data_IF_743250463061
#
_entry.id   IF_743250463061
#
_cell.length_a   1.000
_cell.length_b   1.000
_cell.length_c   1.000
_cell.angle_alpha   90.00
_cell.angle_beta   90.00
_cell.angle_gamma   90.00
#
_symmetry.space_group_name_H-M   'P 1'
#
loop_
_entity.id
_entity.type
_entity.pdbx_description
1 polymer ?
#
# COMPACT_ATOMS: atom_id res chain seq x y z
N UNK A 1 8.63 -20.99 -10.20
CA UNK A 1 10.13 -20.35 -8.84
C UNK A 1 9.33 -18.92 -8.90
N UNK A 2 9.31 -18.69 -7.64
CA UNK A 2 8.50 -17.10 -7.26
C UNK A 2 9.41 -16.36 -8.12
N UNK A 3 9.19 -15.49 -8.08
CA UNK A 3 9.80 -13.88 -8.45
C UNK A 3 8.68 -13.12 -8.10
N UNK A 4 9.44 -12.14 -8.24
CA UNK A 4 8.64 -10.52 -7.65
C UNK A 4 9.15 -9.65 -8.98
N UNK A 5 8.39 -8.35 -8.96
CA UNK A 5 8.50 -7.16 -9.69
C UNK A 5 8.07 -5.75 -8.67
N UNK A 6 8.42 -4.57 -9.23
CA UNK A 6 7.64 -3.39 -8.65
C UNK A 6 7.31 -2.35 -9.62
N UNK A 7 6.72 -1.56 -9.16
CA UNK A 7 5.79 -0.29 -9.46
C UNK A 7 5.88 0.45 -8.95
N UNK A 8 6.07 1.92 -9.16
CA UNK A 8 5.93 3.20 -8.75
C UNK A 8 4.89 4.05 -9.70
N UNK A 9 3.34 4.07 -8.63
CA UNK A 9 2.60 4.35 -9.09
C UNK A 9 2.13 5.59 -8.66
N UNK A 10 1.64 7.00 -8.94
CA UNK A 10 1.34 8.26 -8.71
C UNK A 10 -0.28 8.39 -8.59
N UNK A 11 -0.35 8.03 -7.38
CA UNK A 11 -2.13 8.67 -7.35
C UNK A 11 -2.25 10.33 -7.47
N UNK A 12 -2.88 10.61 -8.32
CA UNK A 12 -3.25 12.38 -8.04
C UNK A 12 -4.83 12.62 -7.49
N UNK A 13 -4.75 13.34 -6.25
CA UNK A 13 -5.50 13.95 -5.70
C UNK A 13 -7.00 14.60 -6.68
N UNK A 14 -8.14 14.23 -5.95
CA UNK A 14 -9.53 14.62 -7.17
C UNK A 14 -9.42 16.09 -6.19
N UNK A 15 -9.41 16.89 -5.04
CA UNK A 15 -9.43 17.95 -4.42
C UNK A 15 -8.29 18.04 -3.78
N UNK A 16 -6.94 18.70 -3.42
CA UNK A 16 -5.96 19.02 -2.81
C UNK A 16 -6.10 19.02 -1.45
N UNK A 17 -5.07 18.15 -0.57
CA UNK A 17 -5.52 17.68 0.48
C UNK A 17 -4.69 18.22 1.24
N UNK A 18 -4.98 19.83 2.05
CA UNK A 18 -4.07 20.42 2.90
C UNK A 18 -4.29 19.63 3.89
N UNK A 19 -2.66 19.67 4.81
CA UNK A 19 -2.52 19.47 5.85
C UNK A 19 -1.61 20.07 6.46
N UNK A 20 -0.63 20.49 7.81
CA UNK A 20 -0.17 21.09 8.82
C UNK A 20 1.61 21.06 8.05
N UNK A 21 1.47 20.22 7.22
CA UNK A 21 3.04 19.93 6.48
C UNK A 21 2.86 20.50 5.15
N UNK A 22 1.46 21.41 4.53
CA UNK A 22 1.72 21.58 3.20
C UNK A 22 -0.02 20.61 2.46
N UNK A 23 0.06 20.78 1.42
CA UNK A 23 -0.60 20.39 0.44
C UNK A 23 -0.54 19.07 -0.60
N UNK A 24 -1.23 18.39 -0.23
CA UNK A 24 -1.22 16.59 -1.07
C UNK A 24 -1.93 17.01 -2.41
N UNK A 25 -1.29 17.25 -3.30
CA UNK A 25 -1.84 17.00 -5.29
C UNK A 25 -1.44 15.73 -5.36
N UNK A 26 -0.78 15.18 -4.88
CA UNK A 26 -0.33 14.17 -5.31
C UNK A 26 0.04 12.99 -4.06
N UNK A 27 -0.01 11.05 -4.65
CA UNK A 27 0.51 10.24 -3.23
C UNK A 27 1.40 9.41 -4.40
N UNK A 28 2.33 9.39 -3.60
CA UNK A 28 3.21 8.36 -4.70
C UNK A 28 3.40 6.88 -3.64
N UNK A 29 2.81 5.95 -4.51
CA UNK A 29 3.14 4.54 -3.50
C UNK A 29 3.64 3.61 -4.96
N UNK A 30 4.66 2.40 -4.44
CA UNK A 30 4.94 1.34 -5.07
C UNK A 30 4.30 0.34 -4.57
N UNK A 31 3.85 -0.58 -5.63
CA UNK A 31 3.18 -2.00 -5.33
C UNK A 31 4.07 -2.98 -6.14
N UNK A 32 4.48 -4.17 -4.68
CA UNK A 32 5.00 -5.07 -5.53
C UNK A 32 4.16 -6.17 -5.52
N UNK A 33 4.61 -6.96 -6.94
CA UNK A 33 3.48 -7.81 -8.09
C UNK A 33 4.68 -9.22 -7.20
N UNK A 34 4.29 -10.64 -6.93
CA UNK A 34 4.56 -11.90 -6.25
C UNK A 34 3.96 -12.81 -7.16
N UNK A 35 4.72 -13.54 -8.54
CA UNK A 35 4.11 -14.43 -9.16
C UNK A 35 4.92 -15.95 -9.23
N UNK A 36 4.75 -17.16 -9.86
CA UNK A 36 5.21 -18.29 -10.26
C UNK A 36 5.75 -17.78 -11.91
N UNK A 37 6.92 -18.19 -11.79
CA UNK A 37 7.33 -17.69 -13.22
C UNK A 37 6.57 -18.90 -14.08
N UNK A 38 5.91 -20.40 -13.88
CA UNK A 38 5.55 -20.98 -14.08
C UNK A 38 3.76 -20.90 -13.99
N UNK A 39 3.52 -20.62 -13.62
CA UNK A 39 1.93 -19.76 -13.49
C UNK A 39 1.90 -18.41 -13.24
N UNK A 40 2.47 -17.47 -14.37
CA UNK A 40 2.35 -15.60 -14.16
C UNK A 40 0.91 -15.31 -14.08
N UNK A 41 -0.07 -15.85 -14.58
CA UNK A 41 -1.04 -15.36 -14.26
C UNK A 41 -1.60 -15.36 -12.95
N UNK A 42 -1.18 -16.15 -11.96
CA UNK A 42 -1.49 -16.16 -10.59
C UNK A 42 -0.82 -15.05 -9.76
N UNK A 43 -1.23 -13.72 -9.49
CA UNK A 43 -0.34 -12.68 -9.16
C UNK A 43 -0.67 -12.20 -7.39
N UNK A 44 0.08 -12.28 -6.80
CA UNK A 44 -0.27 -11.64 -5.39
C UNK A 44 0.40 -9.97 -5.30
N UNK A 45 -0.85 -9.21 -4.87
CA UNK A 45 -0.40 -7.62 -4.76
C UNK A 45 -0.15 -7.16 -3.43
N UNK A 46 0.85 -6.44 -2.99
CA UNK A 46 0.71 -5.67 -2.34
C UNK A 46 1.45 -3.78 -2.27
N UNK A 47 1.37 -3.28 -1.42
CA UNK A 47 1.06 -1.93 -1.24
C UNK A 47 2.12 -1.57 -0.39
N UNK A 48 3.08 -0.44 -0.59
CA UNK A 48 4.73 -0.03 -0.20
C UNK A 48 4.02 1.22 -0.17
N UNK A 49 3.47 2.08 0.87
CA UNK A 49 2.94 3.59 0.69
C UNK A 49 3.85 4.05 2.01
N UNK A 50 5.21 4.28 1.86
CA UNK A 50 5.77 5.05 3.07
C UNK A 50 5.01 6.74 2.95
N UNK A 51 4.99 7.28 3.53
CA UNK A 51 4.62 8.86 3.55
C UNK A 51 5.53 10.01 3.74
N UNK A 52 5.73 10.79 3.21
CA UNK A 52 6.70 11.95 2.56
C UNK A 52 6.88 12.52 3.89
N UNK A 53 7.58 12.70 4.51
CA UNK A 53 8.10 13.32 5.70
C UNK A 53 7.64 13.09 7.17
N UNK A 54 7.41 11.45 7.10
CA UNK A 54 6.85 10.62 8.22
C UNK A 54 7.55 9.48 8.31
N UNK A 55 7.67 8.83 7.05
CA UNK A 55 8.58 7.25 6.97
C UNK A 55 9.84 7.12 6.79
N UNK A 56 10.68 7.43 7.99
CA UNK A 56 12.38 7.82 7.49
C UNK A 56 12.73 6.82 6.59
N UNK A 57 12.01 5.33 6.49
CA UNK A 57 12.48 4.90 4.88
C UNK A 57 12.52 5.26 3.62
N UNK A 58 11.75 6.36 3.71
CA UNK A 58 11.90 7.01 2.10
C UNK A 58 12.71 7.73 2.11
N UNK A 59 13.86 7.20 1.73
CA UNK A 59 15.40 7.72 1.25
C UNK A 59 15.78 6.83 0.30
N UNK A 60 17.01 7.57 -0.52
CA UNK A 60 17.34 6.39 -1.41
C UNK A 60 17.51 4.74 -1.53
N UNK A 61 18.10 4.49 -0.35
CA UNK A 61 17.73 3.10 -0.09
C UNK A 61 16.63 2.56 -0.35
N UNK A 62 15.32 3.21 0.06
CA UNK A 62 14.21 2.65 -0.51
C UNK A 62 13.79 2.02 -1.35
N UNK A 63 14.40 2.61 -2.72
CA UNK A 63 14.22 1.49 -4.11
C UNK A 63 15.11 0.83 -4.05
N UNK A 64 16.17 0.66 -3.61
CA UNK A 64 17.22 -0.34 -3.59
C UNK A 64 16.67 -1.44 -2.81
N UNK A 65 16.54 -1.18 -1.62
CA UNK A 65 15.62 -2.34 -1.57
C UNK A 65 14.72 -3.21 -1.73
N UNK A 66 14.13 -2.31 -2.67
CA UNK A 66 12.60 -2.95 -3.21
C UNK A 66 13.44 -3.71 -4.34
N UNK A 67 14.44 -3.47 -5.32
CA UNK A 67 15.42 -3.83 -6.02
C UNK A 67 15.78 -5.14 -5.26
N UNK A 68 16.73 -4.96 -4.16
CA UNK A 68 16.79 -6.27 -3.79
C UNK A 68 15.91 -7.10 -3.17
N UNK A 69 15.12 -6.88 -2.41
CA UNK A 69 13.48 -7.71 -2.60
C UNK A 69 13.38 -8.37 -3.64
N UNK A 70 12.95 -8.10 -4.92
CA UNK A 70 12.75 -9.06 -6.02
C UNK A 70 13.60 -9.91 -6.75
N UNK A 71 14.65 -9.36 -6.61
CA UNK A 71 16.22 -10.21 -7.08
C UNK A 71 16.39 -11.26 -6.04
N UNK A 72 15.69 -11.25 -4.65
CA UNK A 72 15.76 -12.19 -3.78
C UNK A 72 14.72 -12.98 -3.28
N UNK A 73 13.73 -12.56 -3.63
CA UNK A 73 12.65 -12.58 -2.97
C UNK A 73 12.30 -13.66 -2.43
N UNK A 74 12.78 -15.40 -2.88
CA UNK A 74 13.10 -16.34 -2.32
C UNK A 74 13.19 -16.19 -0.62
N UNK A 75 14.25 -15.65 -0.28
CA UNK A 75 14.81 -15.29 1.00
C UNK A 75 13.48 -14.74 1.89
N UNK A 76 12.53 -14.00 0.98
CA UNK A 76 11.57 -12.88 1.56
C UNK A 76 10.66 -13.98 2.06
N UNK A 77 10.44 -14.93 1.42
CA UNK A 77 9.52 -16.14 1.77
C UNK A 77 8.94 -16.40 3.35
N UNK A 78 9.51 -16.28 3.87
CA UNK A 78 9.82 -15.99 5.50
C UNK A 78 9.61 -14.83 5.64
N UNK A 79 8.88 -13.99 6.20
CA UNK A 79 9.21 -12.74 6.67
C UNK A 79 9.15 -12.67 7.80
N UNK A 80 8.69 -13.89 8.67
CA UNK A 80 9.29 -13.60 10.50
C UNK A 80 10.68 -14.21 10.38
N UNK A 81 11.58 -14.48 9.83
CA UNK A 81 12.92 -14.46 9.89
C UNK A 81 13.68 -13.22 8.82
N UNK A 82 13.19 -12.52 8.02
CA UNK A 82 13.79 -11.11 7.50
C UNK A 82 13.31 -10.11 7.74
N UNK A 83 14.98 -9.34 8.72
CA UNK A 83 14.66 -7.95 9.32
C UNK A 83 14.09 -6.92 8.16
N UNK A 84 12.86 -6.53 8.09
CA UNK A 84 12.71 -5.34 7.39
C UNK A 84 12.21 -4.33 8.28
N UNK A 85 12.33 -4.29 10.00
CA UNK A 85 12.31 -3.01 10.71
C UNK A 85 12.31 -1.64 10.50
N UNK A 86 13.02 -1.40 9.63
CA UNK A 86 13.50 0.02 8.93
C UNK A 86 12.87 0.13 7.83
N UNK A 87 12.01 -0.51 7.41
CA UNK A 87 11.29 -0.52 6.23
C UNK A 87 9.79 -1.62 5.80
N UNK A 88 9.46 -0.76 7.30
CA UNK A 88 7.83 -0.75 7.58
C UNK A 88 6.90 -0.81 6.02
N UNK A 89 6.70 0.00 5.38
CA UNK A 89 5.69 -0.24 4.36
C UNK A 89 6.18 -1.29 3.35
N UNK A 90 7.32 -1.58 3.24
CA UNK A 90 7.88 -2.44 2.52
C UNK A 90 7.54 -4.37 3.00
N UNK A 91 7.62 -3.94 3.96
CA UNK A 91 6.88 -5.46 5.35
C UNK A 91 5.91 -5.62 4.96
N UNK A 92 4.66 -4.15 5.08
CA UNK A 92 3.43 -4.64 4.75
C UNK A 92 3.53 -4.82 3.29
N UNK A 93 3.82 -4.50 2.41
CA UNK A 93 3.50 -4.87 1.05
C UNK A 93 4.02 -5.93 0.44
N UNK A 94 5.00 -6.33 1.32
CA UNK A 94 5.57 -7.98 1.07
C UNK A 94 4.61 -8.68 2.03
N UNK A 95 4.08 -8.66 2.88
CA UNK A 95 3.31 -9.68 3.65
C UNK A 95 1.64 -9.98 2.89
N UNK A 96 1.61 -8.30 2.48
CA UNK A 96 0.20 -8.28 1.64
C UNK A 96 -0.09 -9.03 0.10
N UNK A 97 1.31 -9.18 -0.55
CA UNK A 97 1.34 -9.51 -1.81
C UNK A 97 1.72 -11.04 -1.58
N UNK A 98 2.27 -11.66 -0.62
CA UNK A 98 2.43 -12.96 -0.09
C UNK A 98 0.99 -13.80 0.11
N UNK A 99 0.66 -12.60 1.23
CA UNK A 99 -0.71 -13.24 1.16
C UNK A 99 -2.22 -12.88 0.63
N UNK A 100 -1.96 -12.17 -0.62
CA UNK A 100 -2.84 -12.45 -2.06
C UNK A 100 -2.61 -13.28 -2.63
N UNK A 101 -1.32 -13.55 -2.70
CA UNK A 101 -0.66 -14.77 -4.09
C UNK A 101 -1.52 -16.19 -3.17
N UNK A 102 -1.20 -16.40 -1.99
CA UNK A 102 -1.70 -17.09 -1.03
C UNK A 102 -2.92 -17.49 -1.73
N UNK A 103 -4.00 -16.57 -1.43
CA UNK A 103 -5.33 -16.23 -1.80
C UNK A 103 -5.69 -16.38 -3.43
N UNK A 104 -4.68 -17.13 -4.38
CA UNK A 104 -4.48 -16.97 -5.62
C UNK A 104 -4.79 -15.56 -6.50
N UNK A 105 -4.61 -14.67 -6.04
CA UNK A 105 -4.42 -13.45 -6.15
C UNK A 105 -5.55 -12.84 -5.98
N UNK A 106 -6.74 -12.97 -5.34
CA UNK A 106 -8.26 -12.57 -5.23
C UNK A 106 -7.84 -11.07 -5.05
N UNK A 107 -7.36 -10.30 -4.77
CA UNK A 107 -7.19 -9.64 -3.55
C UNK A 107 -8.34 -9.36 -2.27
N UNK A 108 -8.50 -10.11 -1.87
CA UNK A 108 -9.33 -10.62 -0.90
C UNK A 108 -8.37 -11.84 0.29
N UNK A 109 -8.12 -10.77 1.50
CA UNK A 109 -7.30 -11.52 2.37
C UNK A 109 -7.84 -12.09 3.07
N UNK A 110 -8.91 -12.04 3.85
CA UNK A 110 -9.23 -13.06 4.61
C UNK A 110 -11.15 -12.49 4.47
N UNK A 111 -11.84 -14.28 3.69
CA UNK A 111 -13.25 -14.02 3.81
C UNK A 111 -14.47 -14.17 5.14
N UNK A 112 -14.65 -12.37 5.30
CA UNK A 112 -15.69 -12.09 6.52
C UNK A 112 -16.79 -11.59 5.95
N UNK A 113 -17.62 -11.59 7.24
CA UNK A 113 -19.05 -10.58 6.27
C UNK A 113 -18.70 -9.26 5.65
N UNK A 114 -17.54 -8.22 6.20
CA UNK A 114 -17.32 -7.22 5.22
C UNK A 114 -16.72 -8.06 3.73
N UNK A 115 -15.87 -8.72 3.78
CA UNK A 115 -15.14 -8.64 2.24
C UNK A 115 -16.52 -9.23 1.41
N UNK A 116 -17.20 -10.17 1.88
CA UNK A 116 -18.31 -10.43 1.31
C UNK A 116 -19.75 -9.68 1.23
N UNK A 117 -19.37 -8.22 2.05
CA UNK A 117 -20.63 -7.40 1.56
C UNK A 117 -21.91 -7.37 2.15
N UNK A 118 -22.05 -8.29 3.67
CA UNK A 118 -22.69 -8.76 4.06
C UNK A 118 -22.94 -7.55 5.50
N UNK A 119 -21.92 -7.06 5.81
CA UNK A 119 -21.82 -5.79 7.11
C UNK A 119 -20.49 -4.63 6.60
N UNK A 120 -21.06 -3.46 6.67
CA UNK A 120 -20.08 -2.65 6.41
C UNK A 120 -19.37 -2.06 7.80
N UNK A 121 -18.21 -1.43 7.75
CA UNK A 121 -17.16 -1.32 8.72
C UNK A 121 -17.31 0.64 8.65
N UNK A 122 -18.04 0.99 10.31
CA UNK A 122 -18.08 2.36 10.31
C UNK A 122 -17.06 3.12 10.44
N UNK A 123 -16.72 4.04 9.35
CA UNK A 123 -15.44 5.05 9.31
C UNK A 123 -15.89 6.72 9.96
N UNK A 124 -14.93 6.54 10.09
CA UNK A 124 -15.30 8.32 10.55
C UNK A 124 -15.41 9.39 9.49
N UNK A 125 -16.49 10.43 9.46
CA UNK A 125 -16.57 11.63 8.54
C UNK A 125 -15.22 11.96 8.59
N UNK A 126 -14.86 12.51 7.50
CA UNK A 126 -13.31 13.38 7.45
C UNK A 126 -13.75 14.86 7.21
N UNK A 127 -13.56 15.64 7.69
CA UNK A 127 -13.78 17.20 7.20
C UNK A 127 -12.64 17.98 7.11
N UNK A 128 -12.40 18.44 6.22
CA UNK A 128 -11.17 19.07 5.71
C UNK A 128 -11.26 20.57 6.45
N UNK A 129 -10.47 20.89 6.91
CA UNK A 129 -10.45 22.38 7.21
C UNK A 129 -10.08 23.12 5.65
N UNK A 130 -11.24 24.49 5.96
CA UNK A 130 -11.27 25.39 5.11
C UNK A 130 -11.71 26.69 5.28
N UNK A 131 -11.72 27.52 4.75
CA UNK A 131 -12.58 28.61 4.73
C UNK A 131 -14.11 28.33 5.26
N UNK A 132 -14.51 29.69 6.07
CA UNK A 132 -15.80 29.22 6.74
C UNK A 132 -17.05 28.54 5.94
N UNK A 133 -17.24 29.66 4.97
CA UNK A 133 -18.17 29.09 4.09
C UNK A 133 -17.70 27.86 3.42
N UNK A 134 -16.71 27.40 2.81
CA UNK A 134 -16.33 26.07 2.84
C UNK A 134 -16.69 24.42 3.41
N UNK A 135 -16.47 25.26 4.91
CA UNK A 135 -17.14 24.46 6.41
C UNK A 135 -18.58 24.43 6.42
N UNK A 136 -19.35 25.70 5.95
CA UNK A 136 -20.32 25.75 6.34
C UNK A 136 -21.58 24.47 4.85
N UNK A 137 -20.13 24.99 3.53
CA UNK A 137 -21.26 23.78 2.56
C UNK A 137 -21.08 22.29 3.03
N UNK A 138 -19.99 21.67 3.04
CA UNK A 138 -19.73 20.49 3.91
C UNK A 138 -20.04 19.99 5.11
N UNK A 139 -20.56 20.38 6.04
CA UNK A 139 -21.41 20.46 7.41
C UNK A 139 -22.98 20.48 7.43
N UNK A 140 -23.43 21.13 6.89
CA UNK A 140 -24.78 21.66 6.46
C UNK A 140 -25.56 20.91 5.43
N UNK A 141 -24.96 19.67 4.76
CA UNK A 141 -25.35 18.91 3.09
C UNK A 141 -25.91 17.91 3.61
#
# INVERSE_FOLDING_TARGET
MIKADYKKYILHFKQPAGTSRGVYTQRTSWFIFVFDSDNPAQIGIGECAPLPGLSPELNAGFTEKLDDICKNIERYRDLKSTDLTEFSSIKMGLETAFLDYQNRGSKIFYRNAFTEGKRGIKINGLVWMGSPEFLDAILFT
#
